data_IF_356548562847
#
_entry.id   IF_356548562847
#
_cell.length_a   1.000
_cell.length_b   1.000
_cell.length_c   1.000
_cell.angle_alpha   90.00
_cell.angle_beta   90.00
_cell.angle_gamma   90.00
#
_symmetry.space_group_name_H-M   'P 1'
#
loop_
_entity.id
_entity.type
_entity.pdbx_description
1 polymer ?
#
# COMPACT_ATOMS: atom_id res chain seq x y z
N UNK A 1 -19.59 4.92 -11.58
CA UNK A 1 -19.48 4.04 -12.92
C UNK A 1 -17.54 4.10 -12.79
N UNK A 2 -16.64 2.70 -13.99
CA UNK A 2 -15.72 2.76 -13.92
C UNK A 2 -15.55 2.63 -15.46
N UNK A 3 -15.08 4.43 -15.68
CA UNK A 3 -15.07 4.95 -17.61
C UNK A 3 -13.70 4.46 -17.96
N UNK A 4 -13.67 3.64 -18.30
CA UNK A 4 -12.68 2.81 -19.33
C UNK A 4 -13.22 3.34 -21.12
N UNK A 5 -12.50 3.24 -22.12
CA UNK A 5 -13.02 3.28 -23.33
C UNK A 5 -13.07 1.60 -23.61
N UNK A 6 -13.39 0.99 -24.61
CA UNK A 6 -14.31 -0.72 -24.70
C UNK A 6 -12.92 -1.07 -24.57
N UNK A 7 -11.69 -0.84 -25.89
CA UNK A 7 -10.73 -1.24 -26.00
C UNK A 7 -9.34 -1.70 -24.68
N UNK A 8 -9.66 -0.36 -24.25
CA UNK A 8 -8.47 -0.33 -22.90
C UNK A 8 -8.99 -1.77 -21.93
N UNK A 9 -10.16 -1.45 -21.58
CA UNK A 9 -11.07 -2.39 -20.36
C UNK A 9 -11.27 -3.87 -20.83
N UNK A 10 -10.91 -4.17 -22.19
CA UNK A 10 -11.02 -5.34 -22.98
C UNK A 10 -9.44 -5.79 -22.35
N UNK A 11 -8.60 -5.09 -23.10
CA UNK A 11 -7.27 -5.35 -22.55
C UNK A 11 -6.80 -5.90 -21.16
N UNK A 12 -7.40 -4.28 -19.82
CA UNK A 12 -6.67 -4.93 -18.61
C UNK A 12 -7.85 -6.11 -17.81
N UNK A 13 -8.84 -6.67 -18.48
CA UNK A 13 -9.52 -7.88 -18.51
C UNK A 13 -8.89 -9.53 -18.88
N UNK A 14 -8.41 -8.79 -20.11
CA UNK A 14 -7.45 -10.28 -20.79
C UNK A 14 -6.04 -10.46 -19.67
N UNK A 15 -5.35 -9.12 -19.33
CA UNK A 15 -3.85 -9.44 -18.84
C UNK A 15 -4.52 -9.34 -17.28
N UNK A 16 -5.54 -9.29 -16.35
CA UNK A 16 -5.73 -9.81 -15.13
C UNK A 16 -6.75 -11.27 -15.05
N UNK A 17 -6.86 -12.02 -16.63
CA UNK A 17 -6.83 -13.47 -16.51
C UNK A 17 -5.79 -13.73 -16.61
N UNK A 18 -4.43 -13.87 -17.11
CA UNK A 18 -3.45 -14.40 -17.19
C UNK A 18 -2.08 -13.66 -16.66
N UNK A 19 -2.27 -12.98 -15.51
CA UNK A 19 -1.31 -12.32 -13.99
C UNK A 19 -2.02 -12.70 -13.18
N UNK A 20 -1.82 -13.44 -12.13
CA UNK A 20 -2.16 -14.15 -11.10
C UNK A 20 -1.62 -13.17 -10.53
N UNK A 21 -0.59 -12.03 -10.26
CA UNK A 21 -0.22 -11.09 -9.37
C UNK A 21 -1.00 -9.70 -9.98
N UNK A 22 -2.21 -9.33 -10.54
CA UNK A 22 -2.78 -8.16 -10.94
C UNK A 22 -3.48 -7.74 -9.50
N UNK A 23 -3.90 -8.37 -8.50
CA UNK A 23 -4.43 -8.22 -7.48
C UNK A 23 -3.31 -7.71 -6.56
N UNK A 24 -2.11 -7.44 -6.95
CA UNK A 24 -0.80 -6.37 -6.19
C UNK A 24 -1.33 -5.28 -6.17
N UNK A 25 -1.77 -4.55 -6.49
CA UNK A 25 -2.03 -3.38 -6.87
C UNK A 25 -2.86 -2.43 -5.76
N UNK A 26 -4.45 -3.34 -6.00
CA UNK A 26 -5.04 -3.58 -5.54
C UNK A 26 -4.48 -3.45 -3.59
N UNK A 27 -4.53 -4.94 -3.11
CA UNK A 27 -3.89 -5.59 -2.03
C UNK A 27 -2.55 -4.39 -1.62
N UNK A 28 -1.40 -4.26 -2.64
CA UNK A 28 -0.75 -2.93 -1.61
C UNK A 28 -1.20 -1.92 -1.44
N UNK A 29 -2.01 -1.03 -1.99
CA UNK A 29 -2.93 -0.02 -1.62
C UNK A 29 -3.71 -0.12 -0.77
N UNK A 30 -4.20 -0.89 -0.03
CA UNK A 30 -5.10 -1.79 0.98
C UNK A 30 -4.30 -1.68 2.14
N UNK A 31 -3.05 -2.33 2.06
CA UNK A 31 -2.10 -2.94 3.26
C UNK A 31 -1.60 -1.59 3.70
N UNK A 32 -1.05 0.11 2.83
CA UNK A 32 -0.69 1.16 2.95
C UNK A 32 -1.52 1.57 3.79
N UNK A 33 -2.66 1.75 3.20
CA UNK A 33 -4.00 2.51 3.86
C UNK A 33 -4.53 2.01 5.60
N UNK A 34 -4.26 0.80 5.57
CA UNK A 34 -4.57 0.25 6.56
C UNK A 34 -3.10 0.46 8.15
N UNK A 35 -1.62 0.28 7.16
CA UNK A 35 -0.76 0.80 8.01
C UNK A 35 -1.29 2.31 8.44
N UNK A 36 -1.43 3.46 7.96
CA UNK A 36 -1.84 4.56 7.68
C UNK A 36 -2.76 4.41 8.94
N UNK A 37 -3.89 4.23 8.80
CA UNK A 37 -5.09 3.90 9.39
C UNK A 37 -5.09 4.20 10.95
N UNK A 38 -3.54 3.22 11.43
CA UNK A 38 -3.44 1.97 12.37
C UNK A 38 -2.39 3.29 13.10
N UNK A 39 -1.48 3.58 12.56
CA UNK A 39 0.21 4.47 12.81
C UNK A 39 0.06 5.66 13.05
N UNK A 40 -0.84 6.53 12.18
CA UNK A 40 -0.67 7.64 11.58
C UNK A 40 -1.03 8.57 12.87
N UNK A 41 -2.00 8.49 13.40
CA UNK A 41 -1.82 9.42 14.93
C UNK A 41 -1.32 8.54 16.24
N UNK A 42 -1.26 7.33 16.56
CA UNK A 42 -0.03 6.77 17.93
C UNK A 42 1.14 7.39 17.95
N UNK A 43 2.14 7.17 16.37
CA UNK A 43 3.48 6.95 16.19
C UNK A 43 3.09 8.17 15.79
N UNK A 44 2.90 8.68 14.59
CA UNK A 44 3.47 10.23 13.90
C UNK A 44 2.08 11.04 14.28
N UNK A 45 1.60 11.64 15.14
CA UNK A 45 0.67 12.73 16.03
C UNK A 45 0.23 13.29 14.29
N UNK A 46 -0.69 12.15 13.50
CA UNK A 46 -1.30 13.05 12.86
C UNK A 46 -0.59 13.52 11.31
N UNK A 47 1.09 12.99 11.34
CA UNK A 47 1.56 13.68 10.27
C UNK A 47 2.19 13.05 9.44
N UNK A 48 1.47 13.06 7.94
CA UNK A 48 1.72 12.65 6.73
C UNK A 48 2.93 12.31 6.63
N UNK A 49 3.64 13.59 6.44
CA UNK A 49 4.76 14.07 6.07
C UNK A 49 5.75 12.35 6.47
N UNK A 50 5.84 12.46 7.94
CA UNK A 50 6.95 11.72 8.75
C UNK A 50 6.14 10.50 8.30
N UNK A 51 4.74 10.19 8.20
CA UNK A 51 4.32 8.29 7.74
C UNK A 51 4.89 8.08 6.51
N UNK A 52 4.83 8.91 5.54
CA UNK A 52 4.75 8.76 4.40
C UNK A 52 6.68 8.80 3.83
N UNK A 53 7.80 9.92 4.77
CA UNK A 53 8.88 9.87 4.68
C UNK A 53 9.81 7.96 5.49
N UNK A 54 8.99 8.05 6.36
CA UNK A 54 9.44 6.81 7.35
C UNK A 54 8.94 5.68 6.10
N UNK A 55 7.92 5.30 5.71
CA UNK A 55 7.87 4.46 4.85
C UNK A 55 8.27 3.72 3.81
N UNK A 56 8.84 5.10 3.26
CA UNK A 56 9.23 5.43 1.92
C UNK A 56 10.89 4.66 2.26
N UNK A 57 11.86 5.36 3.23
CA UNK A 57 12.96 4.71 3.72
C UNK A 57 13.25 3.38 4.10
N UNK A 58 12.13 2.74 3.77
CA UNK A 58 12.24 1.58 3.81
C UNK A 58 12.60 0.75 2.42
N UNK A 59 12.10 1.96 1.55
CA UNK A 59 12.25 1.26 0.00
C UNK A 59 11.15 0.05 -0.86
N UNK A 60 11.17 -0.54 -0.99
CA UNK A 60 10.19 -2.05 -1.06
C UNK A 60 10.12 -3.11 -0.24
N UNK A 61 9.53 -3.05 0.46
CA UNK A 61 9.36 -3.88 2.08
C UNK A 61 8.38 -5.16 1.67
N UNK A 62 8.43 -6.04 2.11
CA UNK A 62 7.22 -7.24 1.83
C UNK A 62 5.87 -6.32 2.62
N UNK A 63 4.64 -6.56 1.73
CA UNK A 63 3.62 -5.69 2.66
C UNK A 63 3.20 -6.13 4.02
N UNK A 64 3.79 -7.59 3.99
CA UNK A 64 3.08 -8.43 5.19
C UNK A 64 4.12 -7.49 6.75
N UNK A 65 4.60 -6.63 6.34
CA UNK A 65 5.81 -6.20 7.19
C UNK A 65 5.76 -4.63 8.11
N UNK A 66 4.67 -4.11 7.08
CA UNK A 66 4.46 -2.34 7.25
C UNK A 66 4.02 -2.24 8.66
N UNK A 67 3.29 -3.37 9.19
CA UNK A 67 2.97 -3.05 10.66
C UNK A 67 3.95 -3.06 11.53
N UNK A 68 5.28 -3.95 11.82
CA UNK A 68 6.28 -4.13 12.42
C UNK A 68 7.38 -2.87 12.05
N UNK A 69 7.64 -2.56 10.53
CA UNK A 69 8.68 -1.41 10.13
C UNK A 69 8.12 0.11 10.75
N UNK A 70 6.68 0.14 10.96
CA UNK A 70 5.93 1.12 10.92
C UNK A 70 5.28 1.42 13.14
N UNK A 71 5.45 0.05 13.01
CA UNK A 71 5.93 0.16 15.22
C UNK A 71 6.95 0.90 15.90
N UNK A 72 6.68 1.30 16.77
CA UNK A 72 7.96 2.04 17.52
C UNK A 72 9.09 1.03 17.77
N UNK A 73 9.84 1.80 17.51
CA UNK A 73 11.35 0.82 17.69
C UNK A 73 11.16 0.37 18.94
N UNK A 74 11.40 -1.21 19.43
CA UNK A 74 11.76 -1.49 20.67
C UNK A 74 12.81 -0.73 21.21
N UNK A 75 12.76 -0.35 22.34
CA UNK A 75 14.15 0.35 22.80
C UNK A 75 14.74 -0.36 23.19
N UNK A 76 16.17 -0.35 23.00
CA UNK A 76 17.28 -0.88 23.33
C UNK A 76 17.62 -0.19 24.85
#
# INVERSE_FOLDING_TARGET
>A
EAHFEHLPAEREAIRGTFNPEYFCYTLGKLAILRARSKHLEPRFGGSLLRFHDTLLGFGCPPIGLFDRLLAPAQGS
#
